data_IF_630947801285
#
_entry.id   IF_630947801285
#
_cell.length_a   1.000
_cell.length_b   1.000
_cell.length_c   1.000
_cell.angle_alpha   90.00
_cell.angle_beta   90.00
_cell.angle_gamma   90.00
#
_symmetry.space_group_name_H-M   'P 1'
#
loop_
_entity.id
_entity.type
_entity.pdbx_description
1 polymer ?
#
# COMPACT_ATOMS: atom_id res chain seq x y z
N UNK A 1 8.59 28.55 26.20
CA UNK A 1 7.37 28.88 26.53
C UNK A 1 6.84 27.63 27.22
N UNK A 2 6.65 27.47 28.65
CA UNK A 2 6.17 26.44 29.54
C UNK A 2 5.12 25.76 28.94
N UNK A 3 5.02 24.74 28.66
CA UNK A 3 4.03 23.82 27.68
C UNK A 3 2.82 23.61 28.99
N UNK A 4 1.56 23.91 28.81
CA UNK A 4 0.27 24.33 29.56
C UNK A 4 0.42 23.09 30.13
N UNK A 5 0.14 22.86 31.47
CA UNK A 5 -0.43 21.48 31.96
C UNK A 5 -2.04 21.45 32.57
N UNK A 6 -1.99 20.10 32.97
CA UNK A 6 -3.47 19.89 33.68
C UNK A 6 -3.62 20.59 35.16
N UNK A 7 -2.53 21.37 35.68
CA UNK A 7 -2.57 21.72 36.63
C UNK A 7 -3.15 23.60 36.31
N UNK A 8 -2.56 23.80 35.41
CA UNK A 8 -2.65 25.04 35.07
C UNK A 8 -4.17 25.44 34.70
N UNK A 9 -4.83 24.09 33.73
CA UNK A 9 -6.02 23.71 33.48
C UNK A 9 -7.21 23.92 34.68
N UNK A 10 -6.64 23.10 35.51
CA UNK A 10 -7.48 23.20 37.09
C UNK A 10 -7.53 23.89 37.87
N UNK A 11 -6.70 24.86 37.98
CA UNK A 11 -6.28 25.97 38.69
C UNK A 11 -7.30 27.09 37.91
N UNK A 12 -7.17 27.46 36.73
CA UNK A 12 -8.06 28.71 36.14
C UNK A 12 -9.58 27.79 35.88
N UNK A 13 -10.32 27.08 36.13
CA UNK A 13 -11.34 26.35 35.53
C UNK A 13 -11.73 26.24 36.83
N UNK A 14 -11.08 26.39 38.25
CA UNK A 14 -11.62 25.95 39.69
C UNK A 14 -11.91 25.15 40.42
N UNK A 15 -11.32 23.98 40.04
CA UNK A 15 -11.75 22.49 40.01
C UNK A 15 -9.96 22.04 40.58
N UNK A 16 -10.62 20.48 40.78
CA UNK A 16 -9.49 19.54 41.32
C UNK A 16 -8.66 18.92 39.76
N UNK A 17 -7.71 18.60 40.05
CA UNK A 17 -6.70 18.33 38.69
C UNK A 17 -7.39 16.42 38.47
N UNK A 18 -7.81 15.79 39.17
CA UNK A 18 -9.10 14.19 39.06
C UNK A 18 -10.08 14.96 38.06
N UNK A 19 -10.40 15.98 38.49
CA UNK A 19 -11.95 16.52 38.17
C UNK A 19 -11.69 16.92 36.55
N UNK A 20 -10.63 17.63 35.86
CA UNK A 20 -10.30 18.00 34.21
C UNK A 20 -10.27 16.13 34.14
N UNK A 21 -8.84 15.63 34.66
CA UNK A 21 -8.70 14.31 34.35
C UNK A 21 -10.67 13.21 33.66
N UNK A 22 -11.25 14.03 34.77
CA UNK A 22 -12.53 13.00 34.25
C UNK A 22 -13.22 13.78 33.47
N UNK A 23 -13.80 15.01 33.58
CA UNK A 23 -13.94 15.58 32.29
C UNK A 23 -13.62 15.50 30.60
N UNK A 24 -12.14 15.06 31.07
CA UNK A 24 -11.35 14.52 29.97
C UNK A 24 -11.14 13.15 29.33
N UNK A 25 -12.17 12.35 30.28
CA UNK A 25 -11.93 10.78 30.21
C UNK A 25 -13.40 10.09 30.09
N UNK A 26 -14.33 10.49 31.33
CA UNK A 26 -15.06 10.09 31.92
C UNK A 26 -16.42 11.40 32.03
N UNK A 27 -16.78 11.95 31.13
CA UNK A 27 -17.66 13.53 31.22
C UNK A 27 -18.85 12.91 31.88
N UNK A 28 -19.06 11.82 31.96
CA UNK A 28 -20.38 11.25 32.36
C UNK A 28 -20.27 11.00 34.24
N UNK A 29 -19.02 11.36 34.77
CA UNK A 29 -18.96 11.45 36.25
C UNK A 29 -18.83 12.74 36.65
N UNK A 30 -19.04 13.60 36.18
CA UNK A 30 -18.47 14.99 36.19
C UNK A 30 -19.69 15.73 36.09
N UNK A 31 -20.46 16.66 36.59
CA UNK A 31 -21.20 18.03 36.50
C UNK A 31 -21.26 18.78 35.71
N UNK A 32 -22.16 19.20 34.64
CA UNK A 32 -22.60 20.10 33.42
C UNK A 32 -21.75 20.88 34.24
N UNK A 33 -21.94 22.18 34.89
CA UNK A 33 -21.02 23.03 35.08
C UNK A 33 -19.49 23.14 35.00
N UNK A 34 -19.41 22.22 35.86
CA UNK A 34 -17.40 21.66 36.13
C UNK A 34 -17.10 20.93 34.64
N UNK A 35 -18.34 20.46 33.82
CA UNK A 35 -17.34 20.17 32.50
C UNK A 35 -17.26 21.68 31.58
N UNK A 36 -17.95 22.43 31.42
CA UNK A 36 -18.50 23.68 31.06
C UNK A 36 -17.06 24.74 31.18
N UNK A 37 -16.83 24.68 32.82
CA UNK A 37 -15.44 25.42 33.84
C UNK A 37 -14.21 25.22 33.13
N UNK A 38 -14.28 23.72 32.96
CA UNK A 38 -13.46 22.60 32.37
C UNK A 38 -12.86 23.25 30.91
N UNK A 39 -13.43 23.24 29.99
CA UNK A 39 -13.46 23.28 28.47
C UNK A 39 -13.39 24.80 28.25
N UNK A 40 -14.20 25.25 29.11
CA UNK A 40 -13.44 27.01 28.80
C UNK A 40 -11.80 27.42 28.83
N UNK A 41 -11.45 26.73 30.47
CA UNK A 41 -10.14 27.30 30.82
C UNK A 41 -9.32 26.41 29.41
N UNK A 42 -9.62 25.37 28.92
CA UNK A 42 -8.47 24.54 27.88
C UNK A 42 -8.67 25.41 26.46
N UNK A 43 -9.41 25.97 26.54
CA UNK A 43 -9.70 26.65 25.25
C UNK A 43 -9.33 27.78 25.20
N UNK A 44 -9.12 28.39 26.57
CA UNK A 44 -8.57 30.06 26.98
C UNK A 44 -6.90 29.78 27.11
N UNK A 45 -6.52 28.57 27.23
CA UNK A 45 -5.11 28.28 27.87
C UNK A 45 -4.40 27.76 26.26
N UNK A 46 -5.14 27.39 25.76
CA UNK A 46 -5.07 26.61 24.46
C UNK A 46 -4.10 25.07 24.72
N UNK A 47 -4.58 24.40 25.72
CA UNK A 47 -4.27 23.23 26.64
C UNK A 47 -4.43 21.78 25.51
N UNK A 48 -3.29 21.37 25.20
CA UNK A 48 -3.40 20.26 24.17
C UNK A 48 -2.93 19.05 25.19
N UNK A 49 -3.62 17.82 25.40
CA UNK A 49 -3.21 16.92 26.03
C UNK A 49 -2.21 16.40 25.63
N UNK A 50 -1.03 16.27 26.95
CA UNK A 50 0.13 15.08 26.59
C UNK A 50 -0.33 13.88 25.89
N UNK A 51 -0.31 12.63 25.03
CA UNK A 51 -0.78 12.04 24.36
C UNK A 51 0.34 10.93 24.98
N UNK A 52 1.49 11.39 25.51
CA UNK A 52 2.40 10.72 26.24
C UNK A 52 2.10 10.55 27.78
N UNK A 53 1.68 11.33 28.24
CA UNK A 53 0.99 10.94 29.95
C UNK A 53 -0.03 10.00 29.37
N UNK A 54 -0.89 9.98 28.66
CA UNK A 54 -2.11 9.13 28.34
C UNK A 54 -1.81 7.77 28.51
N UNK A 55 -1.00 7.56 26.86
CA UNK A 55 0.14 6.34 26.77
C UNK A 55 0.55 6.10 28.47
N UNK A 56 1.02 6.37 29.21
CA UNK A 56 1.99 5.88 30.35
C UNK A 56 0.85 5.53 31.37
N UNK A 57 -0.34 6.02 31.40
CA UNK A 57 -1.49 5.43 32.41
C UNK A 57 -2.32 4.43 31.50
N UNK A 58 -2.39 4.37 30.54
CA UNK A 58 -3.62 3.57 29.47
C UNK A 58 -2.60 1.98 29.10
N UNK A 59 -1.51 2.17 28.91
CA UNK A 59 -0.83 1.19 28.44
C UNK A 59 -0.49 1.30 26.98
N UNK A 60 -1.62 2.33 26.06
CA UNK A 60 -1.79 2.00 24.02
C UNK A 60 -1.57 3.22 23.67
N UNK A 61 -0.92 3.39 22.88
CA UNK A 61 -0.76 4.42 22.17
C UNK A 61 -2.42 5.32 21.41
N UNK A 62 -2.75 4.26 20.98
CA UNK A 62 -4.15 4.29 19.98
C UNK A 62 -3.31 4.40 18.93
N UNK A 63 -1.68 4.41 18.09
CA UNK A 63 -1.47 4.63 17.30
C UNK A 63 -0.99 3.15 16.73
N UNK A 64 -1.40 3.15 15.10
CA UNK A 64 -0.66 1.96 14.20
C UNK A 64 0.54 2.56 13.42
N UNK A 65 1.45 1.92 13.03
CA UNK A 65 2.36 1.97 12.07
C UNK A 65 2.02 1.13 10.63
N UNK A 66 2.16 2.33 9.92
CA UNK A 66 2.05 1.89 8.20
C UNK A 66 3.37 2.29 7.51
N UNK A 67 3.85 0.98 6.92
CA UNK A 67 5.11 1.33 6.21
C UNK A 67 4.45 0.60 4.61
N UNK A 68 5.07 1.97 3.78
CA UNK A 68 5.04 1.58 2.65
C UNK A 68 6.09 1.95 1.69
N UNK A 69 6.10 1.25 0.52
CA UNK A 69 7.01 0.94 -0.74
C UNK A 69 7.40 2.44 -1.13
N UNK A 70 6.03 2.74 -1.55
CA UNK A 70 6.32 4.07 -2.40
C UNK A 70 4.83 5.04 -2.09
N UNK A 71 4.73 5.94 -1.74
CA UNK A 71 3.58 6.74 -2.22
C UNK A 71 3.60 7.67 -3.26
N UNK A 72 3.91 7.41 -3.86
CA UNK A 72 4.06 8.17 -5.34
C UNK A 72 3.34 7.28 -6.37
N UNK A 73 3.56 5.80 -5.83
CA UNK A 73 2.40 5.10 -6.69
C UNK A 73 0.70 5.29 -6.17
N UNK A 74 -0.17 5.43 -6.45
CA UNK A 74 -1.70 5.74 -6.16
C UNK A 74 -2.28 3.99 -5.76
N UNK A 75 -1.94 3.19 -5.86
CA UNK A 75 -2.24 1.94 -5.49
C UNK A 75 -1.58 2.01 -3.85
N UNK A 76 -0.20 2.42 -3.35
CA UNK A 76 -0.06 2.34 -2.24
C UNK A 76 -1.02 3.79 -1.43
N UNK A 77 -1.32 4.33 -2.24
CA UNK A 77 -2.26 5.58 -1.47
C UNK A 77 -3.67 5.35 -1.06
N UNK A 78 -3.86 4.41 -2.11
CA UNK A 78 -5.43 3.67 -1.86
C UNK A 78 -5.61 2.50 -0.57
N UNK A 79 -4.46 1.84 -0.93
CA UNK A 79 -4.13 0.70 0.67
C UNK A 79 -3.95 2.01 1.70
N UNK A 80 -3.55 2.98 1.79
CA UNK A 80 -3.12 3.72 3.16
C UNK A 80 -4.48 4.27 3.34
N UNK A 81 -5.25 4.96 2.29
CA UNK A 81 -6.92 5.35 2.88
C UNK A 81 -7.71 4.21 3.10
N UNK A 82 -7.56 2.74 2.60
CA UNK A 82 -8.26 1.96 3.54
C UNK A 82 -7.91 1.40 4.85
N UNK A 83 -6.61 1.21 5.47
CA UNK A 83 -6.32 1.60 6.41
C UNK A 83 -6.59 2.53 7.06
N UNK A 84 -6.21 3.71 6.58
CA UNK A 84 -6.55 4.68 7.66
C UNK A 84 -8.36 4.90 8.52
N UNK A 85 -8.88 4.70 7.34
CA UNK A 85 -10.52 4.59 7.59
C UNK A 85 -10.98 3.72 8.54
N UNK A 86 -10.04 2.20 8.08
CA UNK A 86 -10.67 1.42 9.44
C UNK A 86 -9.95 1.36 10.85
N UNK A 87 -8.83 1.90 10.75
CA UNK A 87 -7.72 2.42 12.04
C UNK A 87 -8.91 3.39 12.34
N UNK A 88 -9.56 4.25 12.01
CA UNK A 88 -10.28 5.92 12.58
C UNK A 88 -11.25 5.24 13.21
N UNK A 89 -12.65 4.26 12.25
CA UNK A 89 -13.50 3.63 13.07
C UNK A 89 -13.02 2.95 14.40
N UNK A 90 -11.91 2.36 14.11
CA UNK A 90 -11.84 1.56 15.65
C UNK A 90 -10.97 2.44 16.49
N UNK A 91 -10.80 3.81 16.27
CA UNK A 91 -10.55 4.88 17.44
C UNK A 91 -8.93 4.79 17.64
N UNK A 92 -8.38 4.12 16.45
CA UNK A 92 -6.56 4.26 16.33
C UNK A 92 -6.34 5.93 15.10
N UNK A 93 -4.97 6.18 15.20
CA UNK A 93 -4.60 7.24 14.44
C UNK A 93 -2.96 6.28 13.48
N UNK A 94 -2.92 6.83 12.48
CA UNK A 94 -1.76 5.79 11.46
C UNK A 94 -0.64 6.90 11.77
N UNK A 95 0.39 6.15 11.97
CA UNK A 95 2.04 6.85 11.32
C UNK A 95 2.35 6.29 10.04
N UNK A 96 2.33 7.16 9.00
CA UNK A 96 2.84 6.58 7.82
C UNK A 96 4.31 6.40 7.52
N UNK A 97 4.91 5.98 7.12
CA UNK A 97 6.19 5.73 6.52
C UNK A 97 6.35 5.30 5.46
N UNK A 98 7.45 5.99 4.58
CA UNK A 98 7.40 5.27 2.74
C UNK A 98 8.75 5.31 2.78
N UNK A 99 9.32 3.70 2.61
CA UNK A 99 10.42 3.20 2.31
C UNK A 99 11.14 4.19 1.27
N UNK A 100 10.50 4.41 0.20
CA UNK A 100 11.15 4.79 -1.30
C UNK A 100 11.65 3.47 -1.55
N UNK A 101 11.26 2.38 -1.56
CA UNK A 101 11.87 1.69 -2.48
C UNK A 101 13.57 1.18 -1.43
N UNK A 102 13.80 1.56 -0.76
CA UNK A 102 15.37 1.77 -0.05
C UNK A 102 15.23 0.31 1.00
N UNK A 103 15.86 -0.47 1.04
CA UNK A 103 16.09 -1.88 1.69
C UNK A 103 16.32 -1.62 3.40
N UNK A 104 17.29 0.10 3.71
CA UNK A 104 17.50 0.17 4.58
C UNK A 104 16.36 1.41 5.40
N UNK A 105 15.53 1.73 4.25
CA UNK A 105 14.22 2.57 4.36
C UNK A 105 13.30 2.14 5.82
N UNK A 106 12.71 1.02 5.38
CA UNK A 106 12.06 -0.22 5.93
C UNK A 106 12.76 -0.89 7.50
N UNK A 107 13.74 -1.07 7.35
CA UNK A 107 14.57 -1.26 9.09
C UNK A 107 13.93 -0.03 10.12
N UNK A 108 14.51 1.00 9.17
CA UNK A 108 14.62 2.76 10.22
C UNK A 108 12.84 2.78 10.13
N UNK A 109 11.99 2.72 9.67
CA UNK A 109 10.51 3.33 10.20
C UNK A 109 10.35 2.07 10.96
N UNK A 110 10.33 0.54 11.22
CA UNK A 110 9.86 -0.36 12.21
C UNK A 110 11.02 -0.13 13.43
N UNK A 111 12.45 0.93 13.34
CA UNK A 111 12.97 1.63 14.55
C UNK A 111 11.91 2.48 14.98
N UNK A 112 11.45 3.28 13.89
CA UNK A 112 10.88 4.81 14.49
C UNK A 112 9.56 4.34 15.15
N UNK A 113 8.77 3.45 14.33
CA UNK A 113 7.62 2.71 15.06
C UNK A 113 7.89 2.40 16.47
N UNK A 114 8.35 1.25 16.49
CA UNK A 114 8.87 1.07 17.99
C UNK A 114 9.20 2.46 19.01
N UNK A 115 10.21 2.99 18.77
CA UNK A 115 10.74 4.29 19.38
C UNK A 115 9.01 5.25 19.86
N UNK A 116 8.08 5.51 19.00
CA UNK A 116 6.77 5.70 19.12
C UNK A 116 5.85 5.07 19.63
N UNK A 117 6.15 3.90 20.28
CA UNK A 117 5.61 2.96 20.57
C UNK A 117 3.99 2.41 19.72
N UNK A 118 3.98 2.58 18.77
CA UNK A 118 3.25 2.02 17.96
C UNK A 118 2.31 0.94 18.84
N UNK A 119 0.86 0.99 18.93
CA UNK A 119 0.00 -0.96 18.89
C UNK A 119 0.62 -1.76 18.70
N UNK A 120 0.46 -1.32 17.24
CA UNK A 120 0.57 -2.50 15.86
C UNK A 120 1.58 -1.95 14.48
N UNK A 121 1.86 -2.45 13.75
CA UNK A 121 2.70 -2.79 12.35
C UNK A 121 1.94 -3.39 11.20
N UNK A 122 1.56 -2.87 10.06
CA UNK A 122 1.23 -2.72 9.21
C UNK A 122 2.58 -2.36 8.17
N UNK A 123 2.77 -3.06 7.21
CA UNK A 123 3.53 -3.00 5.91
C UNK A 123 3.70 -3.64 4.83
N UNK A 124 3.82 -2.94 3.94
CA UNK A 124 4.01 -3.75 2.83
C UNK A 124 5.89 -3.75 2.32
N UNK A 125 5.92 -4.70 2.72
CA UNK A 125 7.44 -5.33 2.22
C UNK A 125 8.33 -5.48 1.29
N UNK A 126 9.39 -4.56 0.76
CA UNK A 126 9.90 -4.78 -0.32
C UNK A 126 11.25 -5.81 -0.68
N UNK A 127 11.69 -5.79 0.87
CA UNK A 127 12.98 -6.76 1.23
C UNK A 127 12.43 -7.54 2.30
N UNK A 128 13.49 -8.05 3.32
CA UNK A 128 13.34 -9.30 3.80
C UNK A 128 13.56 -8.40 5.72
N UNK A 129 12.16 -8.35 6.15
CA UNK A 129 11.84 -7.29 6.91
C UNK A 129 11.43 -8.31 7.97
N UNK A 130 10.80 -9.64 8.04
CA UNK A 130 10.92 -10.83 8.64
C UNK A 130 11.53 -10.75 9.65
N UNK A 131 12.62 -11.09 10.07
CA UNK A 131 13.33 -11.02 11.38
C UNK A 131 13.11 -10.10 12.11
N UNK A 132 13.12 -8.93 12.01
CA UNK A 132 13.00 -7.68 12.90
C UNK A 132 11.62 -7.62 13.29
N UNK A 133 10.32 -7.55 11.69
CA UNK A 133 8.98 -7.86 13.04
C UNK A 133 8.95 -9.04 13.68
N UNK A 134 9.38 -10.12 13.84
CA UNK A 134 9.59 -10.99 14.91
C UNK A 134 9.97 -10.71 15.86
N UNK A 135 11.29 -9.64 15.95
CA UNK A 135 11.82 -9.22 17.17
C UNK A 135 10.84 -8.03 17.56
N UNK A 136 10.17 -7.23 16.77
CA UNK A 136 8.48 -6.55 17.83
C UNK A 136 7.52 -7.21 17.99
N UNK A 137 7.04 -8.16 17.42
CA UNK A 137 6.07 -9.54 17.95
C UNK A 137 6.59 -10.03 19.35
N UNK A 138 7.79 -10.59 19.41
CA UNK A 138 8.13 -10.72 20.43
C UNK A 138 8.26 -9.59 22.11
N UNK A 139 8.80 -8.27 21.47
CA UNK A 139 7.99 -7.30 22.21
C UNK A 139 6.86 -7.08 22.45
N UNK A 140 5.77 -7.41 22.00
CA UNK A 140 4.59 -7.26 22.25
C UNK A 140 3.95 -6.64 21.39
N UNK A 141 4.06 -6.28 19.74
CA UNK A 141 3.88 -5.32 18.91
C UNK A 141 3.82 -6.32 17.92
N UNK A 142 2.21 -7.21 17.38
CA UNK A 142 1.75 -7.60 16.61
C UNK A 142 2.26 -6.87 15.07
N UNK A 143 2.00 -7.36 13.81
CA UNK A 143 2.53 -6.97 12.97
C UNK A 143 1.01 -7.74 11.59
N UNK A 144 1.07 -7.33 10.45
CA UNK A 144 0.52 -7.79 9.53
C UNK A 144 1.30 -7.39 8.06
N UNK A 145 1.25 -8.20 7.01
CA UNK A 145 2.05 -7.89 5.89
C UNK A 145 0.84 -7.62 4.76
N UNK A 146 1.34 -6.62 3.99
CA UNK A 146 -0.05 -6.18 2.60
C UNK A 146 1.09 -6.55 1.75
N UNK A 147 0.60 -7.02 0.51
CA UNK A 147 0.67 -7.43 -0.51
C UNK A 147 2.13 -8.45 -0.70
N UNK A 148 1.74 -9.29 0.47
CA UNK A 148 2.81 -10.20 0.60
C UNK A 148 2.05 -11.29 1.18
N UNK A 149 2.03 -12.69 1.16
CA UNK A 149 1.73 -13.88 2.11
C UNK A 149 3.17 -14.40 2.78
N UNK A 150 3.10 -14.62 3.59
CA UNK A 150 3.82 -15.29 4.68
C UNK A 150 4.13 -16.40 4.79
N UNK A 151 5.16 -17.13 4.00
CA UNK A 151 4.70 -18.69 3.75
C UNK A 151 5.36 -19.48 4.77
N UNK A 152 5.79 -18.79 6.20
CA UNK A 152 6.47 -19.56 7.37
C UNK A 152 4.78 -19.63 8.19
N UNK A 153 3.75 -18.58 7.64
CA UNK A 153 2.58 -18.48 8.73
C UNK A 153 2.69 -17.92 10.39
N UNK A 154 3.87 -17.28 10.00
CA UNK A 154 3.81 -16.13 11.62
C UNK A 154 3.25 -15.40 11.81
N UNK A 155 2.57 -14.68 10.64
CA UNK A 155 1.99 -13.18 10.65
C UNK A 155 0.71 -13.08 9.51
N UNK A 156 0.03 -13.08 10.22
CA UNK A 156 -1.40 -12.27 9.30
C UNK A 156 -0.87 -11.21 7.94
N UNK A 157 -1.41 -12.26 7.11
CA UNK A 157 -1.22 -11.20 5.81
C UNK A 157 -2.60 -11.15 4.52
N UNK A 158 -2.07 -9.86 4.15
CA UNK A 158 -3.78 -9.72 2.73
C UNK A 158 -2.69 -9.59 1.96
N UNK A 159 -3.13 -9.97 0.64
CA UNK A 159 -2.51 -10.12 -0.85
C UNK A 159 -3.71 -10.27 -1.64
N UNK A 160 -2.95 -10.24 -3.35
CA UNK A 160 -3.45 -10.36 -4.39
C UNK A 160 -3.03 -11.54 -4.58
N UNK A 161 -4.03 -12.73 -5.74
CA UNK A 161 -2.84 -13.71 -6.84
C UNK A 161 -2.75 -13.18 -7.39
N UNK A 162 -1.25 -12.71 -7.51
CA UNK A 162 -0.39 -12.02 -8.62
C UNK A 162 -0.10 -13.09 -9.78
N UNK A 163 0.02 -14.60 -9.83
CA UNK A 163 -0.07 -15.11 -10.15
C UNK A 163 -1.43 -15.56 -11.79
N UNK A 164 -2.27 -15.69 -10.88
CA UNK A 164 -3.32 -15.76 -11.31
C UNK A 164 -3.51 -13.88 -12.30
N UNK A 165 -2.97 -13.14 -11.89
CA UNK A 165 -3.35 -11.46 -12.73
C UNK A 165 -2.19 -11.76 -13.80
N UNK A 166 -1.21 -12.20 -13.34
CA UNK A 166 -0.39 -12.81 -14.40
C UNK A 166 -0.42 -13.36 -15.91
N UNK A 167 -1.28 -14.29 -15.28
CA UNK A 167 -2.10 -15.29 -16.19
C UNK A 167 -3.42 -14.37 -17.43
N UNK A 168 -4.02 -13.50 -16.62
CA UNK A 168 -4.92 -12.86 -17.21
C UNK A 168 -4.49 -11.85 -18.30
N UNK A 169 -3.38 -11.22 -17.74
CA UNK A 169 -2.72 -10.59 -18.77
C UNK A 169 -2.19 -11.31 -20.07
N UNK A 170 -1.81 -12.43 -19.98
CA UNK A 170 -1.03 -13.22 -20.80
C UNK A 170 -2.46 -13.95 -21.66
N UNK A 171 -3.31 -14.27 -20.94
CA UNK A 171 -4.32 -14.70 -21.69
C UNK A 171 -5.16 -13.61 -22.71
N UNK A 172 -5.53 -12.46 -21.90
CA UNK A 172 -5.93 -11.27 -22.83
C UNK A 172 -4.96 -10.92 -24.44
N UNK A 173 -3.80 -10.90 -23.82
CA UNK A 173 -2.81 -10.36 -25.05
C UNK A 173 -2.79 -11.26 -26.35
N UNK A 174 -2.79 -12.79 -25.86
CA UNK A 174 -2.82 -13.94 -26.75
C UNK A 174 -4.24 -14.15 -27.53
N UNK A 175 -5.47 -13.66 -26.73
CA UNK A 175 -6.86 -13.44 -27.50
C UNK A 175 -7.22 -12.47 -28.18
N UNK A 176 -6.04 -11.39 -28.46
CA UNK A 176 -6.30 -10.64 -28.88
C UNK A 176 -5.02 -10.59 -30.53
N UNK A 177 -4.40 -12.08 -30.60
CA UNK A 177 -3.52 -12.15 -31.35
C UNK A 177 -1.84 -11.74 -31.19
N UNK A 178 -1.69 -11.42 -30.30
CA UNK A 178 -0.32 -10.94 -30.13
C UNK A 178 0.61 -12.34 -29.42
N UNK A 179 1.72 -11.97 -30.31
CA UNK A 179 2.58 -13.44 -30.34
C UNK A 179 4.06 -13.04 -29.66
N UNK A 180 4.83 -11.89 -30.45
CA UNK A 180 5.75 -10.79 -29.60
C UNK A 180 5.81 -10.52 -28.48
N UNK A 181 6.04 -11.02 -27.11
CA UNK A 181 5.92 -10.23 -26.32
C UNK A 181 6.85 -9.91 -25.15
N UNK A 182 6.68 -8.84 -25.06
CA UNK A 182 7.79 -8.35 -23.31
C UNK A 182 6.88 -8.37 -22.26
N UNK A 183 7.70 -8.43 -21.08
CA UNK A 183 7.03 -8.33 -19.70
C UNK A 183 8.55 -7.03 -19.15
N UNK A 184 7.97 -6.30 -18.29
CA UNK A 184 9.21 -5.11 -18.18
C UNK A 184 8.59 -5.17 -16.72
N UNK A 185 9.34 -5.16 -15.61
CA UNK A 185 9.48 -5.32 -13.75
C UNK A 185 11.19 -5.72 -13.26
N UNK A 186 10.64 -5.80 -12.50
CA UNK A 186 11.85 -6.24 -11.21
C UNK A 186 11.73 -7.39 -10.43
N UNK A 187 11.74 -8.82 -11.56
CA UNK A 187 11.74 -10.22 -10.58
C UNK A 187 12.58 -10.69 -9.51
N UNK A 188 13.22 -10.01 -8.92
CA UNK A 188 13.83 -9.80 -7.49
C UNK A 188 12.67 -9.48 -6.52
N UNK A 189 11.49 -8.61 -6.85
CA UNK A 189 10.73 -8.49 -5.93
C UNK A 189 9.27 -9.66 -5.91
N UNK A 190 8.92 -10.39 -5.04
CA UNK A 190 8.32 -11.20 -5.04
C UNK A 190 7.10 -11.32 -5.94
N UNK A 191 6.03 -9.75 -5.74
CA UNK A 191 4.89 -9.74 -6.40
C UNK A 191 5.00 -9.57 -8.13
N UNK A 192 6.21 -9.12 -8.48
CA UNK A 192 6.33 -8.84 -10.04
C UNK A 192 7.31 -10.62 -10.53
N UNK A 193 7.46 -10.96 -9.83
CA UNK A 193 7.98 -12.43 -10.01
C UNK A 193 6.78 -13.47 -9.86
N UNK A 194 6.25 -13.53 -8.99
CA UNK A 194 4.92 -13.93 -9.11
C UNK A 194 3.94 -14.09 -10.64
N UNK A 195 3.71 -12.29 -10.66
CA UNK A 195 2.97 -11.63 -12.26
C UNK A 195 3.92 -12.54 -13.31
N UNK A 196 5.41 -12.77 -13.25
CA UNK A 196 5.69 -13.14 -14.26
C UNK A 196 5.79 -14.42 -14.43
N UNK A 197 5.79 -15.26 -13.68
CA UNK A 197 5.42 -16.95 -13.26
C UNK A 197 3.75 -17.16 -13.61
N UNK A 198 2.75 -16.23 -13.38
CA UNK A 198 1.73 -16.54 -14.11
C UNK A 198 1.72 -16.34 -15.47
N UNK A 199 2.07 -15.02 -16.23
CA UNK A 199 2.24 -14.54 -17.23
C UNK A 199 3.21 -16.04 -18.28
N UNK A 200 4.33 -16.28 -17.76
CA UNK A 200 5.11 -17.20 -18.54
C UNK A 200 3.76 -18.25 -18.36
N UNK A 201 3.28 -18.82 -17.56
CA UNK A 201 2.75 -19.81 -17.18
C UNK A 201 1.47 -20.06 -17.97
N UNK A 202 0.93 -19.32 -18.08
CA UNK A 202 -0.26 -19.01 -19.39
C UNK A 202 0.10 -18.66 -20.79
N UNK A 203 0.92 -18.22 -21.14
CA UNK A 203 1.81 -18.50 -22.45
C UNK A 203 2.22 -19.83 -23.14
N UNK A 204 2.41 -20.87 -21.98
CA UNK A 204 3.07 -22.31 -22.10
C UNK A 204 2.39 -23.27 -23.05
N UNK A 205 2.79 -23.69 -23.67
CA UNK A 205 2.33 -24.68 -24.90
C UNK A 205 1.51 -23.91 -26.18
N UNK A 206 1.77 -22.57 -25.97
CA UNK A 206 0.77 -21.43 -27.18
C UNK A 206 2.17 -21.80 -28.36
N UNK A 207 1.94 -22.37 -29.39
CA UNK A 207 2.38 -22.20 -30.19
C UNK A 207 2.92 -20.76 -30.80
N UNK A 208 4.37 -20.53 -31.61
CA UNK A 208 5.24 -19.05 -32.21
C UNK A 208 4.54 -18.29 -31.46
N UNK A 209 4.76 -18.27 -29.90
CA UNK A 209 4.96 -16.98 -29.22
C UNK A 209 6.45 -16.74 -28.35
N UNK A 210 7.01 -15.69 -28.26
CA UNK A 210 8.02 -15.40 -27.82
C UNK A 210 8.01 -14.18 -26.53
N UNK A 211 8.79 -14.51 -25.61
CA UNK A 211 8.61 -13.85 -24.06
C UNK A 211 9.83 -13.02 -24.12
N UNK A 212 10.28 -11.65 -23.85
CA UNK A 212 11.26 -11.42 -23.95
C UNK A 212 11.32 -10.46 -22.61
N UNK A 213 12.15 -10.80 -21.45
CA UNK A 213 11.78 -10.46 -20.06
C UNK A 213 13.03 -8.94 -19.92
N UNK A 214 12.43 -8.50 -20.10
CA UNK A 214 13.35 -6.81 -19.40
C UNK A 214 13.33 -6.81 -17.92
N UNK A 215 14.61 -6.51 -17.40
CA UNK A 215 14.65 -6.39 -15.44
C UNK A 215 15.29 -5.11 -15.21
N UNK A 216 13.95 -4.20 -15.04
CA UNK A 216 13.79 -2.34 -14.64
C UNK A 216 15.13 -2.37 -13.23
N UNK A 217 15.41 -1.14 -13.17
CA UNK A 217 15.70 -0.84 -12.37
C UNK A 217 14.85 0.02 -10.72
N UNK A 218 13.95 0.86 -11.75
CA UNK A 218 12.50 1.23 -10.83
C UNK A 218 11.67 0.75 -11.46
N UNK A 219 10.74 1.09 -10.96
CA UNK A 219 8.69 0.56 -11.61
C UNK A 219 8.19 1.71 -11.52
N UNK A 220 8.81 3.29 -11.87
CA UNK A 220 8.50 4.48 -11.99
C UNK A 220 8.03 4.96 -14.00
N UNK A 221 7.09 5.94 -13.96
CA UNK A 221 6.46 6.39 -15.36
C UNK A 221 8.26 6.86 -16.03
N UNK A 222 9.14 7.53 -15.22
CA UNK A 222 10.51 8.09 -16.18
C UNK A 222 10.94 6.51 -16.80
N UNK A 223 11.51 5.42 -15.92
CA UNK A 223 12.00 4.26 -16.54
C UNK A 223 11.11 3.50 -17.40
N UNK A 224 9.94 3.88 -17.51
CA UNK A 224 8.75 3.54 -18.67
C UNK A 224 8.95 4.32 -19.82
N UNK A 225 9.20 5.50 -19.73
CA UNK A 225 9.11 6.35 -21.00
C UNK A 225 10.39 5.89 -21.76
N UNK A 226 11.86 5.30 -20.89
CA UNK A 226 12.80 5.33 -21.67
C UNK A 226 12.91 4.15 -22.26
N UNK A 227 12.07 2.77 -21.76
CA UNK A 227 11.83 1.15 -22.69
C UNK A 227 10.72 1.49 -23.43
N UNK A 228 9.83 2.74 -23.44
CA UNK A 228 9.18 3.09 -24.43
C UNK A 228 9.76 3.70 -25.58
N UNK A 229 10.80 4.42 -25.50
CA UNK A 229 11.68 4.84 -26.40
C UNK A 229 12.93 4.11 -27.03
N UNK A 230 13.12 2.79 -26.17
CA UNK A 230 14.00 1.88 -26.25
C UNK A 230 13.58 0.93 -27.44
N UNK A 231 12.30 0.58 -27.08
CA UNK A 231 10.97 -0.47 -28.16
C UNK A 231 11.12 0.32 -29.38
N UNK A 232 10.74 1.97 -29.28
CA UNK A 232 10.40 2.22 -30.94
C UNK A 232 11.74 2.41 -32.05
N UNK A 233 12.94 2.29 -31.17
CA UNK A 233 14.49 2.54 -32.14
C UNK A 233 14.45 0.86 -32.28
N UNK A 234 13.90 -0.47 -31.78
CA UNK A 234 13.93 -1.73 -32.80
C UNK A 234 13.84 -1.73 -34.34
N UNK A 235 14.39 -2.62 -35.20
CA UNK A 235 14.20 -2.81 -36.18
C UNK A 235 12.34 -3.10 -36.19
N UNK A 236 11.28 -2.65 -36.89
CA UNK A 236 9.46 -2.86 -36.78
C UNK A 236 9.86 -4.82 -37.02
N UNK A 237 10.60 -5.49 -37.59
CA UNK A 237 10.25 -7.11 -37.21
C UNK A 237 11.09 -7.49 -36.08
N UNK A 238 11.83 -6.39 -34.97
CA UNK A 238 12.67 -6.98 -33.67
C UNK A 238 11.16 -5.99 -32.60
N UNK A 239 10.22 -5.48 -32.75
CA UNK A 239 9.42 -4.67 -31.96
C UNK A 239 8.46 -5.77 -30.99
N UNK A 240 8.47 -5.83 -29.89
CA UNK A 240 7.01 -6.60 -29.55
C UNK A 240 5.84 -5.73 -30.17
N UNK A 241 4.69 -6.65 -30.25
CA UNK A 241 3.47 -6.62 -30.27
C UNK A 241 2.90 -6.23 -29.29
N UNK A 242 3.13 -7.04 -27.77
CA UNK A 242 2.49 -5.93 -27.01
C UNK A 242 3.49 -6.21 -25.79
N UNK A 243 3.53 -4.95 -24.50
CA UNK A 243 4.19 -5.15 -23.37
C UNK A 243 3.45 -5.81 -22.00
N UNK A 244 3.70 -6.32 -20.98
CA UNK A 244 2.89 -6.23 -19.95
C UNK A 244 3.74 -5.71 -18.87
N UNK A 245 3.71 -4.61 -18.32
CA UNK A 245 4.48 -3.68 -17.43
C UNK A 245 3.75 -4.35 -15.98
N UNK A 246 4.92 -4.20 -14.73
CA UNK A 246 4.97 -4.85 -13.95
C UNK A 246 3.41 -4.33 -13.02
N UNK A 247 3.97 -2.96 -13.38
CA UNK A 247 2.75 -1.78 -12.81
C UNK A 247 2.20 -0.90 -13.79
N UNK A 248 0.79 0.03 -13.42
CA UNK A 248 0.43 0.91 -13.98
C UNK A 248 1.34 2.67 -14.39
N UNK A 249 2.14 2.55 -13.22
CA UNK A 249 3.11 3.91 -13.78
C UNK A 249 4.31 3.46 -14.76
N UNK A 250 4.79 1.97 -14.72
CA UNK A 250 5.50 2.06 -15.39
C UNK A 250 5.07 1.75 -16.67
N UNK A 251 3.89 1.00 -17.15
CA UNK A 251 3.17 1.20 -18.31
C UNK A 251 2.31 2.35 -18.84
N UNK A 252 2.52 3.29 -18.27
CA UNK A 252 1.96 4.96 -18.76
C UNK A 252 2.92 5.41 -18.68
N UNK A 253 4.19 5.05 -18.61
CA UNK A 253 5.29 5.20 -19.06
C UNK A 253 5.81 4.92 -20.13
N UNK A 254 5.66 3.86 -20.70
CA UNK A 254 5.92 3.25 -22.05
C UNK A 254 5.01 3.54 -23.23
N UNK A 255 3.63 3.64 -22.52
CA UNK A 255 2.78 4.16 -23.56
C UNK A 255 3.21 5.77 -24.06
N UNK A 256 3.66 6.60 -23.39
CA UNK A 256 4.67 8.09 -23.40
C UNK A 256 5.45 7.50 -23.94
N UNK A 257 7.06 6.50 -24.18
CA UNK A 257 7.66 6.50 -24.62
C UNK A 257 7.06 6.24 -26.38
N UNK A 258 6.47 5.30 -26.23
CA UNK A 258 6.01 5.30 -27.63
C UNK A 258 5.38 5.82 -28.07
N UNK A 259 4.57 6.55 -27.99
CA UNK A 259 3.66 7.73 -28.50
C UNK A 259 4.48 8.64 -28.84
N UNK A 260 5.49 9.31 -28.08
CA UNK A 260 6.27 10.13 -28.40
C UNK A 260 7.57 9.99 -29.62
N UNK A 261 7.25 8.57 -29.64
CA UNK A 261 8.86 8.20 -30.49
C UNK A 261 7.80 8.20 -32.18
N UNK A 262 6.40 8.29 -31.89
CA UNK A 262 5.28 8.31 -33.03
C UNK A 262 4.61 6.77 -33.54
N UNK A 263 4.98 5.61 -32.50
CA UNK A 263 4.13 4.39 -32.54
C UNK A 263 2.93 4.54 -32.01
N UNK A 264 1.71 3.67 -32.88
CA UNK A 264 0.20 4.21 -31.81
C UNK A 264 0.20 2.87 -31.53
N UNK A 265 -0.67 2.88 -30.12
CA UNK A 265 -0.92 1.77 -28.82
C UNK A 265 -2.44 1.98 -29.32
N UNK A 266 -3.15 1.01 -29.71
CA UNK A 266 -2.36 -0.27 -29.38
C UNK A 266 -1.79 -1.28 -30.96
N UNK A 267 -2.21 -0.35 -31.76
CA UNK A 267 -1.78 -0.63 -33.26
C UNK A 267 -0.37 -1.25 -33.87
N UNK A 268 0.29 -0.90 -33.06
CA UNK A 268 2.23 -0.61 -33.37
C UNK A 268 2.43 -1.68 -32.34
N UNK A 269 2.37 -1.49 -31.14
CA UNK A 269 2.20 -2.17 -30.20
C UNK A 269 1.42 -1.35 -28.78
N UNK A 270 0.54 -2.99 -28.57
CA UNK A 270 0.15 -3.15 -27.14
C UNK A 270 0.02 -2.68 -25.78
N UNK A 271 -0.19 -2.15 -24.90
CA UNK A 271 -0.07 -2.13 -23.75
C UNK A 271 -0.79 -2.70 -21.86
N UNK A 272 -0.14 -3.23 -21.40
CA UNK A 272 -0.86 -4.01 -20.13
C UNK A 272 -0.40 -3.45 -19.02
N UNK A 273 -0.91 -2.83 -18.14
CA UNK A 273 -0.75 -2.50 -16.70
C UNK A 273 -0.74 -3.44 -16.03
N UNK A 274 -0.88 -3.29 -14.69
CA UNK A 274 -1.04 -3.72 -13.06
C UNK A 274 -1.41 -3.00 -11.65
N UNK A 275 -2.28 -3.26 -11.40
CA UNK A 275 -3.23 -2.27 -10.33
C UNK A 275 -4.41 -1.13 -10.53
N UNK A 276 -4.60 -1.49 -11.66
CA UNK A 276 -5.91 -0.56 -12.38
C UNK A 276 -5.72 0.90 -11.12
N UNK A 277 -4.92 1.98 -11.29
CA UNK A 277 -4.75 2.71 -10.39
C UNK A 277 -5.80 4.04 -11.22
N UNK A 278 -6.40 4.77 -10.51
CA UNK A 278 -6.93 6.27 -10.70
C UNK A 278 -6.60 6.55 -12.33
N UNK A 279 -5.24 6.91 -12.87
CA UNK A 279 -4.78 7.18 -13.91
C UNK A 279 -4.57 6.57 -15.00
N UNK A 280 -5.12 5.05 -14.97
CA UNK A 280 -4.93 4.17 -16.42
C UNK A 280 -6.47 4.30 -16.66
N UNK A 281 -7.57 4.69 -16.29
CA UNK A 281 -8.86 5.33 -16.92
C UNK A 281 -8.49 6.87 -17.56
N UNK A 282 -7.81 7.61 -16.77
CA UNK A 282 -7.81 8.68 -17.08
C UNK A 282 -6.55 9.11 -18.20
N UNK A 283 -6.08 8.27 -18.20
CA UNK A 283 -5.01 8.92 -19.56
C UNK A 283 -5.74 8.84 -21.12
N UNK A 284 -4.84 9.65 -21.97
CA UNK A 284 -4.75 9.68 -23.05
C UNK A 284 -5.53 8.46 -23.84
N UNK A 285 -4.62 7.83 -23.54
CA UNK A 285 -4.99 6.22 -24.15
C UNK A 285 -5.20 5.54 -22.92
N UNK A 286 -6.67 5.23 -22.31
CA UNK A 286 -7.35 4.59 -21.41
C UNK A 286 -6.09 2.69 -21.35
N UNK A 287 -5.50 2.76 -19.91
CA UNK A 287 -4.96 1.39 -19.97
C UNK A 287 -5.92 0.69 -19.92
N UNK A 288 -5.33 -0.57 -20.32
CA UNK A 288 -5.76 -1.93 -19.96
C UNK A 288 -4.89 -2.30 -18.65
N UNK A 289 -5.76 -2.58 -17.64
CA UNK A 289 -4.71 -3.12 -16.52
C UNK A 289 -5.31 -4.41 -15.95
N UNK A 290 -4.55 -4.79 -14.58
CA UNK A 290 -5.43 -6.12 -13.89
C UNK A 290 -5.31 -5.44 -12.61
N UNK A 291 -6.74 -5.32 -12.22
CA UNK A 291 -6.90 -4.64 -10.80
C UNK A 291 -6.87 -5.25 -9.90
N UNK A 292 -6.57 -5.01 -9.00
CA UNK A 292 -5.75 -5.06 -7.72
C UNK A 292 -7.49 -4.21 -6.45
N UNK A 293 -8.01 -4.83 -5.44
CA UNK A 293 -8.60 -3.92 -4.81
C UNK A 293 -7.87 -3.34 -3.36
N UNK A 294 -6.87 -2.36 -4.06
CA UNK A 294 -6.03 -1.80 -3.07
C UNK A 294 -6.64 -1.32 -2.17
N UNK A 295 -7.50 -0.75 -1.81
CA UNK A 295 -8.16 0.20 -0.21
C UNK A 295 -9.26 -1.11 0.17
N UNK A 296 -9.83 -2.08 -0.36
CA UNK A 296 -9.85 -3.34 0.50
C UNK A 296 -8.82 -4.28 1.26
N UNK A 297 -7.93 -3.69 0.03
CA UNK A 297 -6.48 -4.85 1.50
C UNK A 297 -6.35 -3.87 2.51
N UNK A 298 -6.51 -3.00 2.47
CA UNK A 298 -5.71 -1.81 3.69
C UNK A 298 -6.99 -2.04 4.10
N UNK A 299 -8.03 -1.93 4.72
CA UNK A 299 -8.77 -1.89 5.47
C UNK A 299 -8.86 -3.49 6.09
N UNK A 300 -8.80 -4.69 5.40
CA UNK A 300 -8.64 -5.63 5.78
C UNK A 300 -7.65 -6.30 6.58
N UNK A 301 -6.85 -5.71 5.94
CA UNK A 301 -5.03 -5.91 6.69
C UNK A 301 -5.31 -4.79 8.33
N UNK A 302 -5.77 -3.55 8.41
CA UNK A 302 -5.87 -2.87 9.37
C UNK A 302 -7.60 -3.82 10.22
N UNK A 303 -8.31 -4.48 9.97
CA UNK A 303 -9.15 -5.10 10.79
C UNK A 303 -8.65 -5.82 11.12
N UNK A 304 -7.84 -6.73 9.97
CA UNK A 304 -6.83 -8.48 11.49
C UNK A 304 -5.76 -8.21 12.45
N UNK A 305 -5.44 -6.54 11.96
CA UNK A 305 -4.35 -5.93 13.28
C UNK A 305 -5.18 -5.59 14.41
N UNK A 306 -6.60 -5.43 14.30
CA UNK A 306 -7.14 -4.74 15.11
C UNK A 306 -7.45 -5.68 16.22
N UNK A 307 -7.69 -6.61 15.37
CA UNK A 307 -8.55 -8.05 15.73
C UNK A 307 -7.36 -8.74 16.66
N UNK A 308 -6.18 -8.11 16.22
CA UNK A 308 -5.19 -9.54 16.48
C UNK A 308 -5.04 -8.60 18.32
N UNK A 309 -4.81 -7.48 17.62
CA UNK A 309 -4.63 -5.73 19.19
C UNK A 309 -5.69 -6.14 20.31
N UNK A 310 -6.96 -6.73 20.33
CA UNK A 310 -7.83 -6.98 20.58
C UNK A 310 -8.13 -8.06 21.38
N UNK A 311 -7.58 -9.45 20.68
CA UNK A 311 -7.74 -10.77 21.22
C UNK A 311 -6.59 -10.96 22.93
N UNK A 312 -7.99 -11.54 23.58
CA UNK A 312 -7.20 -12.41 25.37
C UNK A 312 -5.91 -12.74 24.95
N UNK A 313 -5.44 -13.51 23.71
CA UNK A 313 -4.40 -14.21 23.92
C UNK A 313 -3.75 -14.27 22.87
N UNK A 314 -3.01 -15.53 22.44
CA UNK A 314 -2.20 -15.40 20.91
C UNK A 314 -3.63 -15.99 19.79
N UNK A 315 -3.14 -14.86 18.72
CA UNK A 315 -3.97 -15.04 17.77
C UNK A 315 -3.51 -15.96 16.59
N UNK A 316 -3.88 -17.34 16.25
CA UNK A 316 -3.61 -18.02 14.70
C UNK A 316 -3.51 -16.93 13.64
N UNK A 317 -2.41 -16.83 12.97
CA UNK A 317 -2.24 -15.87 12.07
C UNK A 317 -3.14 -16.21 10.70
N UNK A 318 -3.69 -15.11 9.58
CA UNK A 318 -4.48 -15.44 8.47
C UNK A 318 -4.11 -14.77 7.28
N UNK A 319 -4.12 -15.64 6.12
CA UNK A 319 -4.00 -14.68 5.01
C UNK A 319 -5.54 -15.14 4.41
N UNK A 320 -5.34 -13.45 3.86
CA UNK A 320 -6.64 -13.20 2.90
C UNK A 320 -6.16 -12.90 1.57
N UNK A 321 -6.27 -13.70 0.27
CA UNK A 321 -5.66 -13.33 -0.73
C UNK A 321 -7.06 -13.04 -1.79
N UNK A 322 -6.85 -12.04 -2.49
CA UNK A 322 -8.08 -11.43 -2.96
C UNK A 322 -7.48 -11.92 -4.91
N UNK A 323 -8.78 -12.20 -5.25
CA UNK A 323 -8.65 -12.42 -6.71
C UNK A 323 -8.68 -10.87 -7.93
N UNK A 324 -7.43 -10.90 -8.39
CA UNK A 324 -7.51 -9.70 -9.42
C UNK A 324 -8.56 -9.95 -10.94
N UNK A 325 -8.68 -9.05 -11.19
CA UNK A 325 -9.72 -8.53 -12.58
C UNK A 325 -8.48 -7.97 -13.83
N UNK A 326 -9.07 -8.23 -15.05
CA UNK A 326 -8.88 -7.58 -16.30
C UNK A 326 -9.44 -6.59 -16.11
N UNK A 327 -9.02 -5.56 -16.40
CA UNK A 327 -9.75 -4.54 -16.64
C UNK A 327 -9.47 -3.63 -18.27
N UNK A 328 -10.33 -4.30 -19.42
CA UNK A 328 -9.72 -3.89 -20.75
C UNK A 328 -10.10 -2.56 -21.29
N UNK A 329 -9.35 -2.16 -22.09
CA UNK A 329 -9.56 -0.30 -22.21
C UNK A 329 -8.57 -0.07 -23.78
N UNK A 330 -8.40 0.77 -23.98
CA UNK A 330 -8.12 1.17 -25.32
C UNK A 330 -6.09 0.93 -25.75
N UNK A 331 -5.53 0.27 -24.65
CA UNK A 331 -4.37 0.38 -25.04
C UNK A 331 -3.90 -1.31 -25.79
N UNK A 332 -5.18 -1.97 -25.59
CA UNK A 332 -5.11 -3.12 -25.60
C UNK A 332 -5.84 -3.74 -27.15
N UNK A 333 -7.37 -2.65 -27.69
CA UNK A 333 -8.25 -3.02 -28.17
C UNK A 333 -8.05 -1.79 -29.43
N UNK A 334 -8.38 -2.12 -30.63
CA UNK A 334 -9.03 -1.36 -31.46
C UNK A 334 -10.28 -0.86 -31.56
N UNK A 335 -10.22 0.38 -31.07
CA UNK A 335 -11.98 0.38 -31.32
C UNK A 335 -12.16 0.70 -33.33
N UNK A 336 -13.03 0.31 -33.44
CA UNK A 336 -13.14 0.70 -34.98
C UNK A 336 -14.10 1.82 -34.74
#
# INVERSE_FOLDING_TARGET
>A
MSNVSIRDVAALAGVSMSTVSNVLNNPQRVSSDAADRVQRAIEQLGFVRNAAARQLRVGHSRLLGLALINISNPFFTDVAMGVEEAAREAGYSVLLGNSASRPDGEGGFLDLFEKQRVDGVLIVPSGDVLEKLDGLRRRGTPAVLIDRIDDRGTFSSVSTDDVLGGALAARHLLETGRRRLWYIGMPEVRQMRDRLEGFRGALAGTADVTLHVETGRTIDAAEGVDYGRAIAALPTGQRPEAVFAANDMLALGVIQGLTGAGLRVPQDVAVVGYDDIVFSAAAAIPLTSVRQPSGRMGSAAAALLIEELSAPGPVVPRSIVYEPRLVIRSSTEVRD
#
